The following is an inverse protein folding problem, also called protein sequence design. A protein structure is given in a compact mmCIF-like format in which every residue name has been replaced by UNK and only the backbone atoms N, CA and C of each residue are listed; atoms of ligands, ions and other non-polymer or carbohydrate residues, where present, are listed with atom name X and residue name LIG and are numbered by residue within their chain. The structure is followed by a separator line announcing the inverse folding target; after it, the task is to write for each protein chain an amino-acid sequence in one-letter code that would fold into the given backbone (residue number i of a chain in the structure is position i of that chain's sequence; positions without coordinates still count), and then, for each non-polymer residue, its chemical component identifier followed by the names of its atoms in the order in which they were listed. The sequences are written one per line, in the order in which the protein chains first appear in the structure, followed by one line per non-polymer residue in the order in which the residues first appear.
data_IF_196942937434
#
_entry.id   IF_196942937434
#
_cell.length_a   1.000
_cell.length_b   1.000
_cell.length_c   1.000
_cell.angle_alpha   90.00
_cell.angle_beta   90.00
_cell.angle_gamma   90.00
#
_symmetry.space_group_name_H-M   'P 1'
#
loop_
_entity.id
_entity.type
_entity.pdbx_description
1 polymer ?
#
# COMPACT_ATOMS: atom_id res chain seq x y z
N UNK A 1 2.01 42.39 -39.83
CA UNK A 1 1.74 41.21 -40.19
C UNK A 1 2.04 40.19 -39.70
N UNK A 2 3.01 40.49 -38.77
CA UNK A 2 3.38 39.12 -37.85
C UNK A 2 2.72 38.76 -36.56
N UNK A 3 2.33 39.81 -35.64
CA UNK A 3 1.36 39.53 -34.65
C UNK A 3 0.42 38.58 -34.24
N UNK A 4 -0.61 38.49 -35.45
CA UNK A 4 -1.86 37.58 -35.61
C UNK A 4 -1.12 36.27 -35.85
N UNK A 5 0.11 35.86 -36.76
CA UNK A 5 0.83 34.67 -36.85
C UNK A 5 1.57 34.13 -35.74
N UNK A 6 1.67 34.92 -34.84
CA UNK A 6 2.53 34.30 -33.34
C UNK A 6 1.39 34.31 -32.68
N UNK A 7 0.17 34.76 -32.43
CA UNK A 7 -0.93 34.87 -31.39
C UNK A 7 -1.37 33.17 -32.04
N UNK A 8 -1.55 32.93 -33.01
CA UNK A 8 -2.11 31.99 -33.57
C UNK A 8 -1.37 30.49 -33.26
N UNK A 9 -0.16 30.64 -33.67
CA UNK A 9 0.83 29.82 -33.15
C UNK A 9 0.99 29.27 -31.54
N UNK A 10 0.84 30.61 -30.84
CA UNK A 10 0.76 30.35 -29.09
C UNK A 10 -0.66 29.88 -28.78
N UNK A 11 -1.79 29.87 -29.36
CA UNK A 11 -2.89 29.32 -29.51
C UNK A 11 -3.28 27.78 -29.72
N UNK A 12 -2.48 27.40 -30.56
CA UNK A 12 -2.30 26.17 -31.46
C UNK A 12 -1.31 25.47 -30.38
N UNK A 13 -0.50 25.74 -29.88
CA UNK A 13 0.33 25.10 -29.17
C UNK A 13 -0.28 24.85 -27.52
N UNK A 14 -1.10 25.97 -26.88
CA UNK A 14 -1.73 26.00 -26.22
C UNK A 14 -3.04 24.92 -26.26
N UNK A 15 -3.42 24.94 -27.22
CA UNK A 15 -4.70 23.79 -27.75
C UNK A 15 -3.95 22.36 -27.77
N UNK A 16 -2.59 22.23 -28.09
CA UNK A 16 -1.94 20.88 -28.14
C UNK A 16 -1.43 20.32 -27.28
N UNK A 17 -1.49 21.35 -26.21
CA UNK A 17 -0.88 20.75 -23.97
C UNK A 17 -2.54 20.37 -23.76
N UNK A 18 -3.73 21.07 -24.20
CA UNK A 18 -4.88 20.26 -23.70
C UNK A 18 -5.36 19.14 -24.42
N UNK A 19 -5.01 18.56 -25.32
CA UNK A 19 -5.17 16.87 -25.66
C UNK A 19 -3.76 15.43 -24.63
N UNK A 20 -3.53 16.12 -23.60
CA UNK A 20 -2.70 14.81 -23.02
C UNK A 20 -3.93 14.27 -22.69
N UNK A 21 -3.27 12.64 -23.14
CA UNK A 21 -4.37 11.77 -22.72
C UNK A 21 -4.16 11.50 -21.19
N UNK A 22 -5.59 12.13 -20.82
CA UNK A 22 -5.59 11.36 -19.59
C UNK A 22 -5.38 10.02 -19.41
N UNK A 23 -4.34 9.94 -18.04
CA UNK A 23 -4.53 9.15 -17.99
C UNK A 23 -5.69 7.54 -17.76
N UNK A 24 -5.83 6.53 -18.22
CA UNK A 24 -6.85 5.54 -17.84
C UNK A 24 -7.48 5.80 -16.44
N UNK A 25 -8.84 5.86 -16.55
CA UNK A 25 -9.61 6.20 -15.24
C UNK A 25 -8.99 5.32 -13.99
N UNK A 26 -8.58 5.46 -13.22
CA UNK A 26 -8.54 4.71 -11.47
C UNK A 26 -9.56 4.26 -11.52
N UNK A 27 -9.09 2.84 -11.73
CA UNK A 27 -10.17 1.55 -11.25
C UNK A 27 -9.84 1.44 -9.71
N UNK A 28 -10.64 2.44 -9.08
CA UNK A 28 -10.90 2.11 -7.75
C UNK A 28 -12.10 1.31 -7.74
N UNK A 29 -11.93 0.60 -6.40
CA UNK A 29 -13.08 -0.30 -6.07
C UNK A 29 -14.13 0.44 -5.73
N UNK A 30 -15.56 0.25 -5.72
CA UNK A 30 -16.83 0.87 -5.87
C UNK A 30 -16.88 1.07 -3.84
N UNK A 31 -16.80 2.15 -3.87
CA UNK A 31 -17.61 2.38 -2.41
C UNK A 31 -18.44 2.05 -1.44
N UNK A 32 -19.27 0.64 -2.55
CA UNK A 32 -19.96 -0.59 -1.63
C UNK A 32 -19.49 -1.45 -1.35
N UNK A 33 -18.25 -1.77 -2.15
CA UNK A 33 -17.30 -2.63 -2.02
C UNK A 33 -16.63 -2.27 -0.26
N UNK A 34 -15.80 -1.39 -0.39
CA UNK A 34 -15.38 -1.35 0.26
C UNK A 34 -15.80 -1.46 2.10
N UNK A 35 -17.19 -0.80 1.93
CA UNK A 35 -18.02 -0.24 3.39
C UNK A 35 -18.36 -2.01 3.62
N UNK A 36 -18.91 -2.96 3.02
CA UNK A 36 -18.88 -4.18 2.96
C UNK A 36 -17.76 -4.93 3.68
N UNK A 37 -16.53 -4.78 3.05
CA UNK A 37 -15.32 -5.13 3.56
C UNK A 37 -14.96 -4.77 4.81
N UNK A 38 -15.20 -3.44 5.49
CA UNK A 38 -15.31 -2.89 6.97
C UNK A 38 -16.25 -3.72 8.15
N UNK A 39 -17.03 -3.85 7.07
CA UNK A 39 -18.41 -4.70 8.09
C UNK A 39 -17.58 -5.57 8.28
N UNK A 40 -17.36 -6.36 7.72
CA UNK A 40 -16.90 -7.50 7.65
C UNK A 40 -15.72 -7.91 8.36
N UNK A 41 -14.87 -7.42 8.34
CA UNK A 41 -13.16 -6.71 8.86
C UNK A 41 -13.72 -6.79 10.06
N UNK A 42 -14.35 -5.71 10.62
CA UNK A 42 -15.08 -5.51 12.34
C UNK A 42 -15.82 -6.37 12.59
N UNK A 43 -16.40 -7.60 11.68
CA UNK A 43 -16.96 -8.72 13.13
C UNK A 43 -15.88 -9.78 12.68
N UNK A 44 -14.91 -9.96 12.69
CA UNK A 44 -14.24 -11.05 12.90
C UNK A 44 -12.55 -10.65 13.80
N UNK A 45 -12.07 -9.02 13.82
CA UNK A 45 -10.96 -8.19 13.96
C UNK A 45 -10.50 -8.88 14.89
N UNK A 46 -11.43 -8.98 16.43
CA UNK A 46 -11.34 -9.17 17.57
C UNK A 46 -11.02 -11.13 17.92
N UNK A 47 -11.60 -11.84 16.79
CA UNK A 47 -11.16 -13.38 16.90
C UNK A 47 -9.50 -13.78 16.55
N UNK A 48 -9.29 -15.02 16.65
CA UNK A 48 -8.35 -15.81 16.56
C UNK A 48 -8.32 -16.47 15.63
N UNK A 49 -7.82 -16.76 14.57
CA UNK A 49 -7.64 -17.76 13.69
C UNK A 49 -7.30 -19.37 14.35
N UNK A 50 -7.59 -20.10 13.52
CA UNK A 50 -7.18 -21.55 14.10
C UNK A 50 -5.53 -21.83 14.06
N UNK A 51 -5.04 -23.29 14.97
CA UNK A 51 -3.84 -22.98 14.88
C UNK A 51 -2.98 -23.84 13.71
N UNK A 52 -4.01 -24.20 12.72
CA UNK A 52 -3.77 -24.41 11.92
C UNK A 52 -3.57 -23.54 10.63
N UNK A 53 -4.54 -22.86 10.53
CA UNK A 53 -4.31 -21.49 9.63
C UNK A 53 -3.33 -20.52 9.79
N UNK A 54 -2.86 -20.41 11.67
CA UNK A 54 -1.66 -19.45 11.58
C UNK A 54 -0.30 -20.58 11.39
N UNK A 55 -0.46 -21.55 11.32
CA UNK A 55 0.58 -22.80 10.94
C UNK A 55 1.15 -22.60 9.44
N UNK A 56 -0.26 -22.37 8.47
CA UNK A 56 0.31 -22.05 7.40
C UNK A 56 0.55 -20.95 6.84
N UNK A 57 -0.04 -19.86 7.44
CA UNK A 57 0.44 -18.42 6.99
C UNK A 57 2.01 -18.36 7.41
N UNK A 58 2.53 -19.04 8.16
CA UNK A 58 4.02 -19.18 8.05
C UNK A 58 5.14 -19.97 7.36
N UNK A 59 4.17 -20.48 6.02
CA UNK A 59 4.51 -21.19 5.18
C UNK A 59 4.67 -20.40 3.44
N UNK A 60 5.78 -19.91 2.90
CA UNK A 60 5.57 -19.91 1.48
C UNK A 60 4.20 -20.42 0.50
N UNK A 61 4.01 -21.44 0.97
CA UNK A 61 2.74 -22.19 0.72
C UNK A 61 1.53 -21.99 0.72
N UNK A 62 1.36 -20.59 1.33
CA UNK A 62 -0.15 -20.02 2.12
C UNK A 62 -1.00 -19.99 0.84
N UNK A 63 -1.84 -20.21 0.60
CA UNK A 63 -2.40 -19.98 -0.47
C UNK A 63 -3.68 -18.88 0.12
N UNK A 64 -3.75 -17.60 -0.51
CA UNK A 64 -3.93 -16.34 -0.27
C UNK A 64 -5.61 -16.18 -1.13
N UNK A 65 -5.70 -17.08 -2.19
CA UNK A 65 -6.89 -17.02 -2.85
C UNK A 65 -7.87 -17.42 -2.40
N UNK A 66 -8.07 -17.93 -1.30
CA UNK A 66 -9.11 -18.38 -0.53
C UNK A 66 -9.92 -18.20 0.50
N UNK A 67 -9.47 -17.01 0.91
CA UNK A 67 -9.71 -15.80 1.76
C UNK A 67 -10.34 -14.73 1.02
N UNK A 68 -11.26 -14.36 1.70
CA UNK A 68 -11.88 -12.83 0.99
C UNK A 68 -11.09 -11.51 1.74
N UNK A 69 -11.12 -10.45 1.08
CA UNK A 69 -10.74 -9.15 1.58
C UNK A 69 -10.50 -8.74 2.99
N UNK A 70 -11.53 -8.90 3.54
CA UNK A 70 -11.58 -8.72 5.06
C UNK A 70 -11.21 -9.88 5.94
N UNK A 71 -11.04 -11.12 5.44
CA UNK A 71 -10.26 -12.72 6.31
C UNK A 71 -8.67 -11.80 5.92
N UNK A 72 -8.40 -11.33 4.74
CA UNK A 72 -6.72 -10.83 4.74
C UNK A 72 -6.22 -9.97 5.19
N UNK A 73 -7.10 -8.92 5.37
CA UNK A 73 -6.36 -7.88 6.35
C UNK A 73 -6.38 -8.29 7.86
N UNK A 74 -7.44 -9.50 8.42
CA UNK A 74 -7.02 -9.61 9.38
C UNK A 74 -5.68 -10.64 9.84
N UNK A 75 -5.60 -11.74 8.55
CA UNK A 75 -4.59 -12.33 8.20
C UNK A 75 -3.56 -11.42 8.34
N UNK A 76 -3.09 -10.06 7.76
CA UNK A 76 -2.12 -9.19 8.26
C UNK A 76 -2.22 -8.52 9.30
N UNK A 77 -3.44 -8.11 10.03
CA UNK A 77 -3.17 -7.90 11.42
C UNK A 77 -2.39 -8.85 12.37
N UNK A 78 -2.74 -10.22 12.38
CA UNK A 78 -2.41 -11.46 12.50
C UNK A 78 -1.16 -11.70 12.89
N UNK A 79 -0.30 -10.85 11.59
CA UNK A 79 1.29 -11.00 11.57
C UNK A 79 1.71 -10.22 12.64
N UNK A 80 0.98 -8.99 12.92
CA UNK A 80 1.65 -7.83 13.98
C UNK A 80 1.48 -8.68 15.07
N UNK A 81 0.59 -9.10 15.59
CA UNK A 81 0.11 -9.59 16.83
C UNK A 81 1.04 -11.07 17.43
N UNK A 82 1.58 -11.75 16.26
CA UNK A 82 2.62 -13.16 16.18
C UNK A 82 3.77 -12.46 16.10
N UNK A 83 4.14 -11.41 15.80
CA UNK A 83 5.52 -10.97 15.86
C UNK A 83 5.93 -10.46 17.28
N UNK A 84 5.03 -9.81 17.77
CA UNK A 84 4.51 -9.29 18.96
C UNK A 84 4.94 -7.33 18.94
N UNK A 85 4.65 -6.92 17.45
CA UNK A 85 5.19 -6.10 17.65
C UNK A 85 4.17 -4.76 17.79
N UNK A 86 2.76 -4.87 18.41
CA UNK A 86 1.96 -4.14 18.82
C UNK A 86 2.62 -3.77 20.26
N UNK A 87 2.82 -5.31 20.83
CA UNK A 87 3.14 -4.63 22.23
C UNK A 87 4.84 -3.72 22.21
N UNK A 88 5.41 -4.03 21.62
CA UNK A 88 7.12 -3.95 21.69
C UNK A 88 6.55 -2.09 20.79
N UNK A 89 6.24 -1.96 20.20
CA UNK A 89 6.03 -0.72 19.28
C UNK A 89 5.19 -0.08 19.97
N UNK A 90 3.90 -0.70 21.53
CA UNK A 90 3.07 0.17 21.70
C UNK A 90 1.84 0.80 20.56
N UNK A 91 1.83 -0.26 19.69
CA UNK A 91 0.59 0.24 18.56
C UNK A 91 -0.87 0.00 18.94
N UNK A 92 -1.60 1.21 19.33
CA UNK A 92 -2.81 0.69 19.25
C UNK A 92 -3.60 0.20 18.37
N UNK A 93 -4.09 -1.14 18.82
CA UNK A 93 -4.71 -2.11 17.68
C UNK A 93 -6.29 -1.68 16.92
N UNK A 94 -6.95 -0.63 17.29
CA UNK A 94 -7.76 0.15 16.58
C UNK A 94 -7.21 0.86 15.35
N UNK A 95 -5.72 1.42 16.37
CA UNK A 95 -4.54 2.17 15.01
C UNK A 95 -4.27 1.21 14.09
N UNK A 96 -4.28 0.22 14.28
CA UNK A 96 -3.43 -0.46 13.01
C UNK A 96 -4.84 -1.15 12.44
N UNK A 97 -5.66 -1.27 12.81
CA UNK A 97 -6.90 -1.84 12.59
C UNK A 97 -7.55 -0.76 10.97
N UNK A 98 -7.40 0.32 11.58
CA UNK A 98 -7.88 1.49 10.74
C UNK A 98 -6.88 1.80 9.54
N UNK A 99 -5.09 1.13 10.31
CA UNK A 99 -4.47 1.70 8.99
C UNK A 99 -4.31 0.79 7.77
N UNK A 100 -4.60 -0.68 8.70
CA UNK A 100 -4.69 -1.87 7.38
C UNK A 100 -5.86 -2.14 6.60
N UNK A 101 -7.24 -1.04 7.03
CA UNK A 101 -8.07 -0.82 6.40
C UNK A 101 -8.15 -0.10 5.10
N UNK A 102 -7.24 1.02 5.69
CA UNK A 102 -7.16 2.65 4.93
C UNK A 102 -5.73 1.90 3.27
N UNK A 103 -5.04 1.30 4.13
CA UNK A 103 -4.23 0.61 3.15
C UNK A 103 -4.74 -0.26 1.97
N UNK A 104 -5.65 -1.20 2.35
CA UNK A 104 -6.67 -1.92 1.14
C UNK A 104 -7.38 -0.97 0.51
N UNK A 105 -8.02 0.14 1.07
CA UNK A 105 -8.75 1.57 -0.14
C UNK A 105 -7.60 1.30 -0.66
N UNK A 106 -6.60 1.91 -0.84
CA UNK A 106 -5.40 2.48 -1.45
C UNK A 106 -4.95 1.38 -2.70
N UNK A 107 -5.15 0.44 -2.13
CA UNK A 107 -4.79 -0.49 -3.50
C UNK A 107 -5.88 -0.31 -4.70
N UNK A 108 -5.26 -0.53 -6.13
CA UNK A 108 -6.49 -0.09 -6.67
C UNK A 108 -6.62 -1.36 -7.68
N UNK A 109 -7.65 -1.99 -7.97
CA UNK A 109 -8.20 -3.10 -8.39
C UNK A 109 -8.00 -3.33 -10.20
N UNK A 110 -6.37 -3.67 -10.23
CA UNK A 110 -5.54 -4.29 -11.51
C UNK A 110 -5.15 -5.66 -11.56
N UNK A 111 -5.27 -5.78 -13.04
CA UNK A 111 -4.65 -7.49 -12.79
C UNK A 111 -4.04 -7.99 -11.60
N UNK A 112 -2.80 -7.09 -11.50
CA UNK A 112 -1.37 -7.70 -10.52
C UNK A 112 -1.34 -7.09 -9.29
N UNK A 113 -0.91 -5.86 -9.42
CA UNK A 113 -0.53 -4.94 -8.58
C UNK A 113 -1.63 -4.53 -7.77
N UNK A 114 -2.37 -5.36 -7.34
CA UNK A 114 -3.78 -5.16 -6.58
C UNK A 114 -3.29 -5.45 -4.93
N UNK A 115 -4.14 -5.58 -4.04
CA UNK A 115 -4.24 -6.09 -2.83
C UNK A 115 -3.73 -7.72 -2.28
N UNK A 116 -3.88 -8.13 -3.33
CA UNK A 116 -3.89 -9.77 -3.50
C UNK A 116 -2.26 -9.81 -3.23
N UNK A 117 -1.17 -9.06 -4.29
CA UNK A 117 0.00 -8.73 -4.33
C UNK A 117 0.47 -8.25 -3.05
N UNK A 118 0.13 -7.17 -2.72
CA UNK A 118 0.36 -6.61 -1.12
C UNK A 118 0.56 -7.63 -0.24
N UNK A 119 -0.62 -8.49 -0.13
CA UNK A 119 -0.96 -9.63 0.53
C UNK A 119 0.43 -10.40 0.61
N UNK A 120 0.49 -10.94 -0.67
CA UNK A 120 1.42 -12.63 -0.64
C UNK A 120 3.11 -11.69 -0.75
N UNK A 121 3.00 -10.08 -0.84
CA UNK A 121 4.66 -9.70 -0.57
C UNK A 121 5.14 -9.66 1.15
N UNK A 122 3.69 -9.06 2.00
CA UNK A 122 4.05 -9.35 3.15
C UNK A 122 3.78 -10.76 3.50
N UNK A 123 3.20 -11.59 3.60
CA UNK A 123 3.28 -12.94 3.91
C UNK A 123 4.27 -13.89 3.87
N UNK A 124 4.91 -13.45 2.53
CA UNK A 124 6.09 -14.32 2.60
C UNK A 124 7.59 -13.81 3.75
N UNK A 125 7.10 -12.42 3.35
CA UNK A 125 8.07 -11.56 3.93
C UNK A 125 8.14 -11.89 5.84
N UNK A 126 6.71 -11.66 6.22
CA UNK A 126 6.40 -12.84 7.64
C UNK A 126 7.05 -13.88 7.46
N UNK A 127 6.53 -15.19 6.50
CA UNK A 127 7.46 -16.32 6.87
C UNK A 127 8.56 -16.62 6.75
N UNK A 128 9.64 -15.59 5.65
CA UNK A 128 10.77 -15.61 5.86
C UNK A 128 11.35 -14.71 7.40
N UNK A 129 11.11 -13.92 7.83
CA UNK A 129 10.90 -13.79 9.28
C UNK A 129 10.92 -14.48 9.96
N UNK A 130 9.78 -15.23 9.95
CA UNK A 130 9.95 -16.52 11.37
C UNK A 130 10.82 -17.38 10.84
N UNK A 131 10.77 -17.97 9.67
CA UNK A 131 12.09 -19.35 9.11
C UNK A 131 13.40 -18.77 9.10
N UNK A 132 13.79 -17.87 8.86
CA UNK A 132 14.95 -17.25 9.59
C UNK A 132 15.77 -16.56 10.34
N UNK A 133 14.50 -16.88 11.34
CA UNK A 133 14.70 -15.83 12.90
C UNK A 133 15.49 -14.56 12.64
N UNK A 134 14.34 -13.81 11.54
CA UNK A 134 15.04 -12.06 11.90
C UNK A 134 15.04 -11.45 12.77
N UNK A 135 13.98 -11.52 13.27
CA UNK A 135 14.17 -10.65 14.98
C UNK A 135 14.89 -10.88 15.81
N UNK A 136 15.58 -12.23 15.95
CA UNK A 136 17.12 -12.45 16.44
C UNK A 136 18.37 -12.09 15.91
N UNK A 137 18.09 -12.02 14.43
CA UNK A 137 19.47 -11.26 13.81
C UNK A 137 19.52 -9.89 13.49
N UNK A 138 18.48 -9.10 12.77
CA UNK A 138 17.99 -7.61 12.57
C UNK A 138 17.81 -6.81 13.40
N UNK A 139 16.94 -7.52 14.39
CA UNK A 139 16.40 -6.73 15.36
C UNK A 139 14.70 -6.04 15.20
N UNK A 140 14.40 -6.07 16.14
CA UNK A 140 12.35 -5.83 15.87
C UNK A 140 12.00 -4.93 15.06
N UNK A 141 12.90 -3.78 15.41
CA UNK A 141 12.64 -2.50 14.17
C UNK A 141 12.41 -2.31 12.96
N UNK A 142 13.98 -3.54 12.42
CA UNK A 142 14.36 -3.81 11.08
C UNK A 142 13.04 -4.75 10.37
N UNK A 143 12.76 -5.58 11.40
CA UNK A 143 11.59 -6.81 10.91
C UNK A 143 10.11 -6.28 11.11
N UNK A 144 9.87 -4.59 11.39
CA UNK A 144 8.93 -3.74 11.12
C UNK A 144 9.22 -3.22 10.45
N UNK A 145 10.28 -2.39 9.96
CA UNK A 145 10.32 -1.52 8.71
C UNK A 145 10.12 -2.36 7.37
N UNK A 146 10.74 -3.94 7.67
CA UNK A 146 10.19 -4.93 6.56
C UNK A 146 8.52 -5.25 5.61
N UNK A 147 8.21 -5.53 7.30
CA UNK A 147 6.89 -6.01 7.09
C UNK A 147 5.83 -4.31 6.50
N UNK A 148 6.30 -3.06 6.98
CA UNK A 148 5.37 -2.05 6.73
C UNK A 148 6.17 -1.96 5.11
N UNK A 149 6.75 -2.15 5.10
CA UNK A 149 7.62 -1.22 3.41
C UNK A 149 7.15 -2.64 2.90
N UNK A 150 6.80 -3.62 2.95
CA UNK A 150 5.90 -4.68 2.03
C UNK A 150 4.62 -4.09 1.79
N UNK A 151 4.25 -3.80 3.13
CA UNK A 151 2.52 -3.90 3.19
C UNK A 151 2.10 -2.22 2.34
N UNK A 152 3.16 -1.27 1.96
CA UNK A 152 3.00 0.05 1.33
C UNK A 152 3.59 0.10 0.29
N UNK A 153 4.47 -1.16 -0.63
CA UNK A 153 5.52 -0.70 -2.10
C UNK A 153 5.06 -0.48 -3.13
N UNK A 154 3.46 -1.11 -3.15
CA UNK A 154 2.47 -0.35 -4.37
C UNK A 154 1.44 0.06 -4.23
N UNK A 155 1.08 1.17 -3.08
CA UNK A 155 0.21 1.39 -3.02
C UNK A 155 -0.06 2.74 -3.94
N UNK A 156 -0.89 2.72 -4.67
CA UNK A 156 -1.80 3.14 -5.36
C UNK A 156 -1.21 3.02 -6.87
N UNK A 157 -0.69 1.81 -7.23
CA UNK A 157 -0.17 1.79 -8.68
C UNK A 157 -1.56 1.49 -9.42
N UNK A 158 -0.99 1.71 -10.83
CA UNK A 158 -1.95 2.22 -11.80
C UNK A 158 -2.42 1.44 -12.56
N UNK A 159 -1.43 0.01 -12.83
CA UNK A 159 -1.36 -1.17 -13.29
C UNK A 159 -0.30 -0.69 -14.89
N UNK A 160 0.21 0.29 -14.81
CA UNK A 160 1.27 1.01 -15.79
C UNK A 160 2.46 0.75 -15.07
N UNK A 161 3.62 0.27 -15.77
CA UNK A 161 5.35 0.49 -14.98
C UNK A 161 5.64 2.06 -15.45
N UNK A 162 6.57 2.05 -14.84
CA UNK A 162 7.57 3.59 -14.76
C UNK A 162 7.94 4.19 -16.43
N UNK A 163 8.30 3.11 -17.08
CA UNK A 163 8.56 3.18 -18.43
C UNK A 163 7.48 3.69 -19.42
N UNK A 164 5.73 3.66 -19.19
CA UNK A 164 4.81 3.79 -19.43
C UNK A 164 4.70 5.44 -19.13
N UNK A 165 4.84 5.55 -17.47
CA UNK A 165 4.86 6.72 -16.95
C UNK A 165 5.51 7.58 -17.96
N UNK A 166 6.48 7.74 -17.63
CA UNK A 166 8.16 8.31 -18.48
C UNK A 166 7.36 8.83 -19.82
N UNK A 167 6.63 7.85 -21.08
CA UNK A 167 6.68 8.00 -22.10
C UNK A 167 5.57 8.48 -22.40
N UNK A 168 4.72 8.67 -21.52
CA UNK A 168 2.76 9.24 -21.82
C UNK A 168 2.99 10.32 -21.10
N UNK A 169 4.20 10.58 -20.10
CA UNK A 169 4.51 12.14 -19.88
C UNK A 169 3.03 12.15 -18.83
N UNK A 170 2.95 11.39 -17.97
CA UNK A 170 2.13 11.60 -17.00
C UNK A 170 1.77 12.31 -15.68
N UNK A 171 1.50 12.80 -14.70
CA UNK A 171 1.60 13.60 -13.79
C UNK A 171 2.38 12.54 -13.01
N UNK A 172 2.31 11.68 -12.41
CA UNK A 172 3.37 11.13 -11.43
C UNK A 172 4.95 11.51 -12.39
N UNK A 173 4.84 11.02 -13.69
CA UNK A 173 6.10 11.28 -14.49
C UNK A 173 6.82 12.82 -13.88
N UNK A 174 5.85 14.05 -14.86
CA UNK A 174 6.37 14.85 -14.14
C UNK A 174 6.56 15.29 -12.79
N UNK A 175 6.05 15.28 -12.46
CA UNK A 175 5.98 15.35 -10.55
C UNK A 175 7.14 14.92 -9.89
N UNK A 176 7.83 13.67 -10.40
CA UNK A 176 9.36 12.47 -10.03
C UNK A 176 9.84 12.75 -10.93
N UNK A 177 10.02 13.82 -11.83
CA UNK A 177 11.03 14.24 -12.79
C UNK A 177 11.71 12.76 -13.23
N UNK A 178 10.72 11.60 -13.71
CA UNK A 178 11.17 10.74 -14.31
C UNK A 178 12.01 9.54 -13.82
N UNK A 179 12.17 10.45 -12.49
CA UNK A 179 13.15 9.19 -11.51
C UNK A 179 12.52 8.55 -10.44
N UNK A 180 12.29 7.02 -10.72
CA UNK A 180 11.15 6.05 -10.05
C UNK A 180 10.05 6.38 -10.08
N UNK A 181 8.73 6.92 -10.66
CA UNK A 181 7.75 7.82 -10.77
C UNK A 181 6.76 7.42 -9.86
N UNK A 182 6.55 5.54 -9.53
CA UNK A 182 5.66 4.61 -8.88
C UNK A 182 6.39 4.78 -7.74
N UNK A 183 7.44 4.43 -7.23
CA UNK A 183 8.01 3.87 -6.40
C UNK A 183 7.90 5.51 -5.13
N UNK A 184 8.29 6.19 -5.94
CA UNK A 184 7.95 7.48 -4.89
C UNK A 184 6.51 8.07 -5.01
N UNK A 185 5.71 7.62 -5.93
CA UNK A 185 4.46 7.90 -5.25
C UNK A 185 3.69 6.66 -4.67
N UNK A 186 4.16 5.53 -4.48
CA UNK A 186 3.47 4.58 -3.63
C UNK A 186 4.25 4.74 -1.83
N UNK A 187 5.74 5.43 -1.62
CA UNK A 187 6.08 5.87 -0.60
C UNK A 187 5.56 7.34 -0.28
N UNK A 188 5.04 7.99 -0.99
CA UNK A 188 4.21 9.47 -0.39
C UNK A 188 3.28 9.10 -0.12
N UNK A 189 2.64 8.12 -0.63
CA UNK A 189 0.84 7.17 -0.58
C UNK A 189 1.12 6.95 1.21
N UNK A 190 1.55 6.02 1.18
CA UNK A 190 2.54 5.21 3.05
C UNK A 190 2.26 6.18 3.81
N UNK A 191 3.71 7.44 3.58
CA UNK A 191 3.43 8.13 4.83
C UNK A 191 2.25 9.17 4.68
N UNK A 192 1.66 9.68 4.07
CA UNK A 192 0.44 10.33 3.79
C UNK A 192 -0.63 9.79 4.60
N UNK A 193 -0.81 8.20 4.76
CA UNK A 193 -1.56 7.47 5.59
C UNK A 193 -1.16 7.34 7.40
N UNK A 194 -0.18 7.41 7.10
CA UNK A 194 0.59 7.83 8.58
C UNK A 194 0.66 9.02 9.64
N UNK A 195 0.13 10.01 8.47
CA UNK A 195 -0.14 11.35 8.88
C UNK A 195 -1.75 11.55 9.63
N UNK A 196 -2.55 10.80 9.54
CA UNK A 196 -3.45 10.60 9.86
C UNK A 196 -3.82 10.16 11.05
N UNK A 197 -4.02 10.64 12.40
CA UNK A 197 -3.55 10.30 13.71
C UNK A 197 -4.40 8.50 14.30
N UNK A 198 -5.54 8.42 13.33
CA UNK A 198 -6.69 7.19 13.41
C UNK A 198 -5.57 6.02 12.55
N UNK A 199 -4.88 6.41 11.66
CA UNK A 199 -3.77 5.36 11.00
C UNK A 199 -2.57 5.42 11.33
N UNK A 200 -1.94 6.27 12.04
CA UNK A 200 -0.72 6.72 12.47
C UNK A 200 -0.41 5.62 13.83
N UNK A 201 0.08 4.37 12.82
CA UNK A 201 0.63 3.35 13.38
C UNK A 201 1.74 3.64 14.47
N UNK A 202 2.67 4.60 14.12
CA UNK A 202 4.01 4.73 15.04
C UNK A 202 3.86 6.53 15.55
N UNK A 203 2.60 6.60 16.03
CA UNK A 203 2.30 7.93 16.50
C UNK A 203 3.20 7.96 18.39
N UNK A 204 3.53 6.52 18.71
CA UNK A 204 4.08 6.30 20.16
C UNK A 204 5.93 6.72 19.28
N UNK A 205 6.20 6.59 18.75
CA UNK A 205 7.73 6.35 18.23
C UNK A 205 8.34 8.27 18.71
N UNK A 206 9.67 8.06 19.53
CA UNK A 206 10.31 8.88 19.48
C UNK A 206 10.75 9.64 18.23
N UNK A 207 10.95 10.25 18.04
CA UNK A 207 11.27 11.24 16.61
C UNK A 207 12.78 10.75 15.95
N UNK A 208 13.59 10.28 16.71
CA UNK A 208 14.75 9.83 16.03
C UNK A 208 14.47 8.01 15.41
N UNK A 209 13.53 7.47 15.99
CA UNK A 209 13.41 5.79 15.41
C UNK A 209 11.85 6.35 14.18
N UNK A 210 11.47 7.62 14.48
CA UNK A 210 10.65 7.92 13.20
C UNK A 210 11.25 8.20 12.06
N UNK A 211 12.30 9.20 12.05
CA UNK A 211 13.41 9.43 10.75
C UNK A 211 13.98 8.17 10.36
#
# INVERSE_FOLDING_TARGET
MDNQQQQMKLQAEQRCLSKRPLGPPHRKSSLPKHQEVKRRFLEICDTTFSEEVRAALRLPAFDSYEWGDADVIHLMQTMFVELGFIEKFSIPVDTLREWLYEVYKHYNEVPFHNFRHCFCVAQMMYAITRQANLLSRLGDLECLILLVSCICHDLDHPGYNNIYQINARTELALRYNDISPLENHHCSIAFRLLEHPECNIFKNFGRDTFK
#
